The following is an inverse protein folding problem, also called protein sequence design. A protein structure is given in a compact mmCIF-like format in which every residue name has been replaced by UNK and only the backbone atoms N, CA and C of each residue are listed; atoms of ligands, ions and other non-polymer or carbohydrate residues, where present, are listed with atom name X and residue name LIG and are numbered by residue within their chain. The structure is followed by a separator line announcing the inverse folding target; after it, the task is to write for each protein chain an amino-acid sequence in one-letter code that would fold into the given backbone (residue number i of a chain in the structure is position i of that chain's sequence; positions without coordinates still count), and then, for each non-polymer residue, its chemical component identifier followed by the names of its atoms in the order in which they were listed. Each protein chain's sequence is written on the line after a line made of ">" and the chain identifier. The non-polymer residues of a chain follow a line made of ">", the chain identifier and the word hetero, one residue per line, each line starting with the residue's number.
data_IF_708940823434
#
_entry.id   IF_708940823434
#
_cell.length_a   1.000
_cell.length_b   1.000
_cell.length_c   1.000
_cell.angle_alpha   90.00
_cell.angle_beta   90.00
_cell.angle_gamma   90.00
#
_symmetry.space_group_name_H-M   'P 1'
#
loop_
_entity.id
_entity.type
_entity.pdbx_description
1 polymer ?
#
# COMPACT_ATOMS: atom_id res chain seq x y z
N UNK A 1 -32.27 15.92 -60.21
CA UNK A 1 -31.90 15.98 -58.48
C UNK A 1 -31.18 14.90 -58.29
N UNK A 2 -30.24 14.83 -58.53
CA UNK A 2 -30.00 13.51 -57.77
C UNK A 2 -28.19 13.59 -57.06
N UNK A 3 -27.70 14.74 -57.48
CA UNK A 3 -26.34 14.84 -56.79
C UNK A 3 -26.09 15.15 -55.31
N UNK A 4 -27.29 16.25 -54.67
CA UNK A 4 -26.57 16.32 -53.23
C UNK A 4 -26.84 15.22 -52.16
N UNK A 5 -28.39 14.77 -52.54
CA UNK A 5 -28.09 13.42 -51.43
C UNK A 5 -27.11 12.28 -51.24
N UNK A 6 -26.09 12.04 -52.68
CA UNK A 6 -25.25 11.33 -52.40
C UNK A 6 -24.28 11.74 -51.52
N UNK A 7 -23.70 13.57 -51.82
CA UNK A 7 -22.47 13.56 -51.02
C UNK A 7 -22.90 14.27 -49.23
N UNK A 8 -24.08 13.94 -49.29
CA UNK A 8 -24.67 13.94 -47.58
C UNK A 8 -24.17 12.31 -47.30
N UNK A 9 -24.96 11.24 -47.99
CA UNK A 9 -24.57 9.72 -47.72
C UNK A 9 -22.97 9.42 -47.14
N UNK A 10 -22.15 10.07 -48.31
CA UNK A 10 -20.91 9.92 -48.00
C UNK A 10 -20.23 10.58 -46.99
N UNK A 11 -20.86 11.94 -46.83
CA UNK A 11 -20.36 12.77 -45.12
C UNK A 11 -21.22 11.50 -43.97
N UNK A 12 -22.15 11.41 -44.12
CA UNK A 12 -22.15 10.19 -42.99
C UNK A 12 -21.63 9.15 -42.11
N UNK A 13 -21.27 8.38 -43.79
CA UNK A 13 -20.27 7.29 -43.96
C UNK A 13 -18.70 7.32 -43.01
N UNK A 14 -18.32 8.90 -43.80
CA UNK A 14 -17.18 9.20 -43.37
C UNK A 14 -17.08 9.69 -41.88
N UNK A 15 -18.50 10.51 -41.60
CA UNK A 15 -18.28 10.89 -39.86
C UNK A 15 -18.12 9.44 -38.72
N UNK A 16 -18.67 8.38 -39.65
CA UNK A 16 -19.04 7.35 -38.85
C UNK A 16 -17.84 6.33 -38.66
N UNK A 17 -17.05 6.42 -39.75
CA UNK A 17 -16.08 5.57 -39.54
C UNK A 17 -14.66 6.18 -38.86
N UNK A 18 -15.09 7.81 -38.85
CA UNK A 18 -13.93 8.22 -37.85
C UNK A 18 -14.08 8.13 -36.22
N UNK A 19 -15.45 7.62 -36.02
CA UNK A 19 -15.96 7.55 -34.76
C UNK A 19 -15.18 6.34 -34.00
N UNK A 20 -15.78 4.66 -34.82
CA UNK A 20 -15.06 3.97 -34.77
C UNK A 20 -13.32 3.77 -34.96
N UNK A 21 -12.67 4.53 -35.48
CA UNK A 21 -11.10 4.29 -35.22
C UNK A 21 -11.05 5.52 -34.45
N UNK A 22 -11.90 6.46 -33.83
CA UNK A 22 -11.41 7.44 -32.29
C UNK A 22 -11.78 6.08 -31.14
N UNK A 23 -12.42 5.15 -31.27
CA UNK A 23 -12.62 4.54 -30.04
C UNK A 23 -11.08 3.90 -29.65
N UNK A 24 -10.59 4.34 -28.88
CA UNK A 24 -9.42 3.74 -28.07
C UNK A 24 -10.07 1.91 -28.49
N UNK A 25 -9.27 1.18 -29.17
CA UNK A 25 -9.40 -0.22 -28.96
C UNK A 25 -8.76 -0.76 -27.84
N UNK A 26 -8.90 -1.54 -26.92
CA UNK A 26 -8.62 -2.44 -25.35
C UNK A 26 -7.12 -2.95 -26.27
N UNK A 27 -5.79 -2.78 -26.02
CA UNK A 27 -5.13 -3.31 -25.98
C UNK A 27 -5.44 -4.89 -25.29
N UNK A 28 -5.16 -5.68 -26.29
CA UNK A 28 -5.11 -7.30 -25.80
C UNK A 28 -3.86 -7.43 -24.67
N UNK A 29 -3.22 -6.42 -24.81
CA UNK A 29 -2.13 -6.55 -23.37
C UNK A 29 -2.71 -6.33 -22.20
N UNK A 30 -3.53 -5.42 -22.31
CA UNK A 30 -4.35 -4.75 -21.00
C UNK A 30 -5.53 -6.24 -20.56
N UNK A 31 -5.96 -6.50 -21.42
CA UNK A 31 -6.46 -7.48 -20.88
C UNK A 31 -6.37 -8.47 -20.21
N UNK A 32 -5.14 -9.01 -20.21
CA UNK A 32 -4.22 -9.99 -19.64
C UNK A 32 -3.67 -9.83 -18.51
N UNK A 33 -3.71 -8.25 -18.19
CA UNK A 33 -3.01 -7.39 -16.72
C UNK A 33 -4.10 -7.70 -15.90
N UNK A 34 -5.38 -7.18 -16.27
CA UNK A 34 -6.65 -7.46 -15.78
C UNK A 34 -6.81 -8.85 -14.90
N UNK A 35 -6.86 -10.02 -15.82
CA UNK A 35 -6.79 -11.17 -15.16
C UNK A 35 -5.46 -11.57 -14.08
N UNK A 36 -4.90 -10.77 -14.10
CA UNK A 36 -3.84 -11.31 -13.10
C UNK A 36 -4.20 -10.27 -11.73
N UNK A 37 -4.19 -8.87 -11.90
CA UNK A 37 -4.25 -8.54 -10.51
C UNK A 37 -5.39 -9.02 -9.94
N UNK A 38 -6.45 -9.71 -9.93
CA UNK A 38 -7.40 -10.35 -9.42
C UNK A 38 -6.81 -11.41 -8.50
N UNK A 39 -5.54 -11.84 -8.40
CA UNK A 39 -4.92 -12.91 -7.70
C UNK A 39 -4.00 -12.65 -6.95
N UNK A 40 -3.68 -11.14 -6.25
CA UNK A 40 -2.30 -10.87 -5.49
C UNK A 40 -3.30 -10.58 -4.23
N UNK A 41 -3.72 -11.62 -3.32
CA UNK A 41 -3.61 -11.47 -1.90
C UNK A 41 -2.22 -10.95 -1.53
N UNK A 42 -3.23 -9.91 -0.91
CA UNK A 42 -2.26 -8.36 -0.38
C UNK A 42 -1.22 -9.20 0.53
N UNK A 43 -0.15 -10.09 0.06
CA UNK A 43 0.74 -10.39 1.32
C UNK A 43 1.47 -8.77 1.69
N UNK A 44 1.44 -8.52 3.11
CA UNK A 44 1.76 -7.32 3.87
C UNK A 44 3.49 -7.21 3.25
N UNK A 45 3.91 -6.30 2.52
CA UNK A 45 5.50 -6.13 2.84
C UNK A 45 5.88 -6.09 4.54
N UNK A 46 6.34 -6.88 4.52
CA UNK A 46 7.08 -7.33 6.11
C UNK A 46 8.75 -7.23 5.97
N UNK A 47 8.93 -6.05 5.94
CA UNK A 47 10.43 -6.16 6.02
C UNK A 47 11.10 -5.93 7.49
N UNK A 48 11.53 -7.22 8.34
CA UNK A 48 11.95 -7.44 9.25
C UNK A 48 14.05 -7.11 9.29
N UNK A 49 13.76 -6.04 9.75
CA UNK A 49 15.31 -5.86 9.93
C UNK A 49 16.17 -6.37 11.17
N UNK A 50 17.07 -6.62 11.11
CA UNK A 50 17.47 -7.48 12.04
C UNK A 50 18.08 -6.64 13.29
N UNK A 51 17.38 -6.89 14.79
CA UNK A 51 17.37 -5.98 15.76
C UNK A 51 18.72 -5.34 16.03
N UNK A 52 18.65 -4.41 16.55
CA UNK A 52 19.68 -3.98 17.77
C UNK A 52 20.02 -5.46 19.02
N UNK A 53 21.34 -5.77 18.86
CA UNK A 53 21.72 -6.79 20.56
C UNK A 53 20.54 -6.64 21.62
N UNK A 54 19.71 -7.25 22.16
CA UNK A 54 18.37 -7.12 23.51
C UNK A 54 17.15 -6.13 23.02
N UNK A 55 17.04 -5.80 21.27
CA UNK A 55 15.95 -5.57 20.96
C UNK A 55 15.25 -6.28 19.61
N UNK A 56 14.37 -5.49 19.43
CA UNK A 56 13.53 -5.86 18.25
C UNK A 56 12.96 -4.45 17.23
N UNK A 57 13.01 -4.32 15.93
CA UNK A 57 12.43 -3.27 14.97
C UNK A 57 12.06 -4.40 14.18
N UNK A 58 10.18 -3.67 14.05
CA UNK A 58 9.53 -4.43 12.80
C UNK A 58 8.75 -2.91 12.48
N UNK A 59 9.15 -2.89 10.70
CA UNK A 59 8.70 -2.12 10.15
C UNK A 59 7.95 -2.90 9.13
N UNK A 60 6.29 -2.56 9.06
CA UNK A 60 5.70 -3.56 7.94
C UNK A 60 5.01 -1.75 7.28
N UNK A 61 4.89 -2.52 5.99
CA UNK A 61 4.00 -1.33 5.10
C UNK A 61 3.28 -2.45 4.31
N UNK A 62 1.69 -2.22 4.27
CA UNK A 62 0.37 -2.37 3.60
C UNK A 62 0.07 -1.36 2.85
N UNK A 63 -0.47 -2.24 2.00
CA UNK A 63 -1.68 -1.29 1.35
C UNK A 63 -2.93 -2.35 1.11
N UNK A 64 -4.32 -1.99 1.86
CA UNK A 64 -5.86 -2.67 2.22
C UNK A 64 -6.59 -1.61 1.30
N UNK A 65 -7.50 -2.20 0.70
CA UNK A 65 -8.77 -1.57 0.19
C UNK A 65 -9.34 -0.69 1.36
N UNK A 66 -9.66 -1.37 2.93
CA UNK A 66 -10.36 -0.91 3.92
C UNK A 66 -9.52 0.48 4.50
N UNK A 67 -8.10 -0.21 5.05
CA UNK A 67 -7.41 0.70 5.81
C UNK A 67 -6.78 1.65 5.00
N UNK A 68 -6.41 1.51 3.82
CA UNK A 68 -5.56 2.15 2.93
C UNK A 68 -3.73 1.87 2.63
N UNK A 69 -3.25 2.50 2.37
CA UNK A 69 -1.55 2.33 2.85
C UNK A 69 -1.30 2.92 3.71
N UNK A 70 -0.69 1.89 4.78
CA UNK A 70 -0.14 2.44 5.93
C UNK A 70 1.11 1.92 5.96
N UNK A 71 2.79 2.62 6.78
CA UNK A 71 3.79 1.78 7.38
C UNK A 71 3.36 2.15 8.64
N UNK A 72 4.32 1.06 8.99
CA UNK A 72 3.93 1.21 10.56
C UNK A 72 5.74 0.93 10.89
N UNK A 73 6.17 1.49 11.96
CA UNK A 73 7.04 0.52 13.09
C UNK A 73 7.15 0.72 14.02
N UNK A 74 7.73 -0.86 14.59
CA UNK A 74 7.70 -1.10 16.20
C UNK A 74 9.08 -1.06 16.55
N UNK A 75 9.03 -0.98 17.56
CA UNK A 75 10.65 -1.01 18.61
C UNK A 75 10.76 -1.50 19.65
N UNK A 76 11.65 -2.07 20.07
CA UNK A 76 11.51 -2.96 21.75
C UNK A 76 12.36 -2.99 21.82
N UNK A 77 13.43 -2.61 23.07
CA UNK A 77 14.73 -2.92 23.53
C UNK A 77 14.84 -3.22 25.22
N UNK A 78 15.35 -4.26 25.71
CA UNK A 78 15.89 -4.34 26.71
C UNK A 78 16.95 -3.42 27.53
N UNK A 79 16.73 -2.25 27.83
CA UNK A 79 18.03 -1.22 28.29
C UNK A 79 18.70 -2.49 29.51
N UNK A 80 17.95 -2.83 30.70
CA UNK A 80 18.95 -3.16 31.78
C UNK A 80 18.17 -4.46 32.22
N UNK A 81 18.99 -5.58 32.76
CA UNK A 81 18.39 -6.68 33.35
C UNK A 81 19.70 -7.02 34.10
N UNK A 82 18.90 -6.69 35.41
CA UNK A 82 19.71 -7.39 36.82
C UNK A 82 20.33 -8.47 36.95
N UNK A 83 21.53 -9.18 37.11
CA UNK A 83 22.10 -10.23 37.34
C UNK A 83 21.43 -11.37 37.90
N UNK A 84 20.58 -10.77 39.25
CA UNK A 84 19.77 -11.50 39.90
C UNK A 84 18.49 -11.75 39.52
N UNK A 85 17.97 -11.23 38.23
CA UNK A 85 16.36 -11.45 37.81
C UNK A 85 15.68 -10.20 38.64
N UNK A 86 16.08 -9.72 39.66
CA UNK A 86 14.92 -8.98 40.30
C UNK A 86 14.35 -7.72 39.97
N UNK A 87 15.40 -7.00 38.63
CA UNK A 87 14.96 -5.85 38.05
C UNK A 87 15.03 -6.38 36.63
N UNK A 88 14.46 -5.26 35.84
CA UNK A 88 14.31 -4.66 34.38
C UNK A 88 13.84 -3.54 34.11
N UNK A 89 14.98 -3.06 32.70
CA UNK A 89 14.01 -1.81 32.40
C UNK A 89 13.94 -1.83 30.77
N UNK A 90 12.60 -1.43 30.23
CA UNK A 90 12.61 -2.00 28.77
C UNK A 90 12.15 -0.70 27.93
N UNK A 91 12.65 -0.29 27.07
CA UNK A 91 11.64 0.57 26.24
C UNK A 91 11.54 0.16 25.07
N UNK A 92 10.15 1.27 24.48
CA UNK A 92 8.85 0.43 23.47
C UNK A 92 8.48 1.78 22.87
N UNK A 93 8.64 1.89 21.63
CA UNK A 93 8.62 3.09 20.61
C UNK A 93 7.64 2.66 19.70
N UNK A 94 6.42 3.09 18.98
CA UNK A 94 6.01 2.96 17.60
C UNK A 94 5.28 3.84 17.32
N UNK A 95 5.52 3.58 15.95
CA UNK A 95 4.68 5.02 14.75
C UNK A 95 3.79 4.44 13.67
N UNK A 96 2.84 4.86 13.48
CA UNK A 96 2.47 4.47 11.92
C UNK A 96 2.27 5.95 11.01
N UNK A 97 1.80 5.60 10.18
CA UNK A 97 1.44 6.70 8.43
C UNK A 97 0.44 5.92 7.77
N UNK A 98 -0.66 6.60 8.05
CA UNK A 98 -2.03 6.34 6.54
C UNK A 98 -1.43 7.56 5.90
N UNK A 99 -1.23 6.94 4.28
CA UNK A 99 -0.93 7.89 3.43
C UNK A 99 -2.41 8.53 2.87
N UNK A 100 -3.75 7.49 2.29
CA UNK A 100 -4.58 7.99 1.92
C UNK A 100 -5.70 9.07 3.27
N UNK A 101 -5.20 9.37 4.66
CA UNK A 101 -6.24 9.83 5.00
C UNK A 101 -4.63 10.84 6.02
N UNK A 102 -3.66 11.16 5.52
CA UNK A 102 -3.04 12.00 6.15
C UNK A 102 -2.55 11.46 7.80
N UNK A 103 -3.16 10.12 8.08
CA UNK A 103 -3.47 10.26 9.80
C UNK A 103 -1.93 9.94 10.30
N UNK A 104 -1.18 10.05 11.38
CA UNK A 104 -0.29 9.92 12.03
C UNK A 104 -0.79 9.42 13.25
N UNK A 105 0.23 8.48 14.03
CA UNK A 105 -0.09 7.83 15.67
C UNK A 105 1.43 7.68 15.61
N UNK A 106 1.43 7.78 16.90
CA UNK A 106 2.91 7.59 18.14
C UNK A 106 2.73 7.29 19.27
N UNK A 107 3.81 6.51 19.90
CA UNK A 107 3.79 6.25 21.06
C UNK A 107 4.89 5.42 21.26
N UNK A 108 5.29 5.53 22.83
CA UNK A 108 6.27 4.66 23.22
C UNK A 108 6.20 4.82 24.88
N UNK A 109 7.43 4.31 25.24
CA UNK A 109 7.61 4.43 27.20
C UNK A 109 8.83 3.65 27.14
N UNK A 110 9.28 3.86 28.69
CA UNK A 110 9.50 3.00 29.13
C UNK A 110 9.08 2.48 30.20
N UNK A 111 9.19 0.64 30.55
CA UNK A 111 8.84 0.38 31.48
C UNK A 111 9.79 -0.45 32.44
N UNK A 112 9.81 -0.01 33.60
CA UNK A 112 10.61 -0.45 34.93
C UNK A 112 10.15 -1.48 35.51
N UNK A 113 10.51 -3.09 35.99
CA UNK A 113 10.10 -3.51 37.24
C UNK A 113 11.08 -3.94 38.14
N UNK A 114 10.75 -4.29 39.64
CA UNK A 114 11.68 -4.54 40.35
C UNK A 114 10.63 -5.38 41.30
N UNK A 115 11.92 -6.41 41.66
CA UNK A 115 11.01 -7.16 42.82
C UNK A 115 11.98 -7.13 44.05
N UNK A 116 11.30 -6.99 45.40
CA UNK A 116 12.42 -6.97 46.74
C UNK A 116 12.12 -7.89 47.75
#
# INVERSE_FOLDING_TARGET
>A
MSSNNCGIVLLIACCLMALVTAYPQPNPEESQLVEQEEFHEEIPLVRRVRSPEGGSVVITASKDNQVGREASIQYNHNLFSSRDGRGSIDAYAQASRNFDFNRNDYGGGIQGTWRF
#
